data_IF_154334036538
#
_entry.id   IF_154334036538
#
_cell.length_a   1.000
_cell.length_b   1.000
_cell.length_c   1.000
_cell.angle_alpha   90.00
_cell.angle_beta   90.00
_cell.angle_gamma   90.00
#
_symmetry.space_group_name_H-M   'P 1'
#
loop_
_entity.id
_entity.type
_entity.pdbx_description
1 polymer ?
#
# COMPACT_ATOMS: atom_id res chain seq x y z
N UNK A 1 3.52 2.86 25.51
CA UNK A 1 3.99 2.06 24.23
C UNK A 1 4.15 0.77 24.09
N UNK A 2 3.01 0.53 23.64
CA UNK A 2 3.13 -0.67 22.70
C UNK A 2 3.67 -1.63 21.85
N UNK A 3 3.68 -2.85 21.91
CA UNK A 3 4.68 -3.69 21.50
C UNK A 3 3.74 -4.88 21.32
N UNK A 4 3.88 -5.62 19.82
CA UNK A 4 3.17 -6.77 19.87
C UNK A 4 3.98 -8.04 20.40
N UNK A 5 3.14 -8.57 21.26
CA UNK A 5 3.65 -9.77 21.72
C UNK A 5 4.02 -11.24 20.83
N UNK A 6 4.61 -12.04 21.43
CA UNK A 6 4.58 -13.75 20.30
C UNK A 6 3.51 -14.62 21.09
N UNK A 7 2.84 -14.30 21.82
CA UNK A 7 1.71 -14.55 22.41
C UNK A 7 0.16 -14.14 21.28
N UNK A 8 0.34 -12.75 21.68
CA UNK A 8 -0.57 -11.81 20.64
C UNK A 8 -0.26 -12.05 19.55
N UNK A 9 0.27 -11.81 18.71
CA UNK A 9 1.18 -12.36 17.13
C UNK A 9 0.01 -14.08 17.04
N UNK A 10 0.11 -14.96 17.75
CA UNK A 10 -0.21 -15.95 17.42
C UNK A 10 -1.77 -16.24 17.63
N UNK A 11 -2.40 -15.07 18.56
CA UNK A 11 -3.87 -15.37 18.42
C UNK A 11 -4.28 -14.27 17.30
N UNK A 12 -3.56 -13.29 17.05
CA UNK A 12 -3.93 -12.27 15.77
C UNK A 12 -3.49 -13.46 14.21
N UNK A 13 -3.15 -13.57 14.04
CA UNK A 13 -2.36 -15.24 13.08
C UNK A 13 -3.53 -16.21 12.96
N UNK A 14 -4.37 -16.42 14.10
CA UNK A 14 -5.23 -17.66 13.75
C UNK A 14 -6.58 -16.23 13.24
N UNK A 15 -6.61 -15.32 13.56
CA UNK A 15 -8.22 -14.61 12.50
C UNK A 15 -7.61 -14.12 11.40
N UNK A 16 -6.24 -13.69 10.65
CA UNK A 16 -6.00 -13.20 9.45
C UNK A 16 -4.47 -14.06 8.65
N UNK A 17 -4.78 -13.46 7.43
CA UNK A 17 -3.58 -14.09 6.86
C UNK A 17 -2.12 -13.07 7.17
N UNK A 18 -2.90 -11.54 6.99
CA UNK A 18 -1.68 -10.83 7.02
C UNK A 18 -1.89 -10.20 9.16
N UNK A 19 -0.25 -10.02 9.61
CA UNK A 19 -0.79 -9.75 11.13
C UNK A 19 0.04 -8.72 11.20
N UNK A 20 -0.58 -7.72 11.41
CA UNK A 20 0.15 -5.87 12.12
C UNK A 20 1.53 -6.54 12.74
N UNK A 21 2.57 -6.12 12.84
CA UNK A 21 3.47 -6.34 14.08
C UNK A 21 3.58 -4.95 14.21
N UNK A 22 3.52 -4.22 15.16
CA UNK A 22 3.88 -2.91 15.64
C UNK A 22 4.57 -2.88 17.13
N UNK A 23 4.93 -1.77 16.99
CA UNK A 23 5.49 -1.31 18.21
C UNK A 23 6.23 0.49 18.48
N UNK A 24 5.56 0.90 19.28
CA UNK A 24 5.40 2.33 19.61
C UNK A 24 6.93 2.98 20.07
N UNK A 25 7.53 4.18 19.58
CA UNK A 25 7.82 4.52 20.13
C UNK A 25 8.23 6.71 20.12
N UNK A 26 8.75 6.59 20.82
CA UNK A 26 8.92 8.52 21.07
C UNK A 26 9.97 9.43 19.77
N UNK A 27 8.78 10.16 19.75
CA UNK A 27 9.15 10.85 18.23
C UNK A 27 9.26 12.27 18.16
N UNK A 28 8.99 12.68 19.60
CA UNK A 28 8.74 13.78 19.62
C UNK A 28 9.24 14.96 19.02
N UNK A 29 10.84 14.53 18.46
CA UNK A 29 11.62 15.36 17.46
C UNK A 29 11.71 15.37 15.88
N UNK A 30 10.82 13.96 15.46
CA UNK A 30 10.49 14.06 13.86
C UNK A 30 8.96 14.49 13.80
N UNK A 31 9.28 15.57 12.40
CA UNK A 31 7.95 15.68 12.17
C UNK A 31 8.06 14.75 11.02
N UNK A 32 6.77 14.57 10.46
CA UNK A 32 6.53 13.74 9.10
C UNK A 32 7.04 13.49 7.88
N UNK A 33 7.53 14.59 7.65
CA UNK A 33 8.70 14.70 6.58
C UNK A 33 9.89 14.22 7.26
N UNK A 34 10.60 14.51 7.87
CA UNK A 34 11.91 14.13 8.87
C UNK A 34 12.00 12.72 8.95
N UNK A 35 10.71 12.25 9.30
CA UNK A 35 10.68 10.74 9.93
C UNK A 35 10.82 9.95 8.06
N UNK A 36 9.86 10.77 7.58
CA UNK A 36 9.69 10.17 5.97
C UNK A 36 11.22 9.83 5.30
N UNK A 37 11.91 11.20 5.55
CA UNK A 37 13.50 11.08 4.94
C UNK A 37 14.47 10.40 5.43
N UNK A 38 14.39 9.85 6.80
CA UNK A 38 15.46 8.77 7.39
C UNK A 38 14.80 7.45 7.30
N UNK A 39 13.39 7.19 6.71
CA UNK A 39 13.31 5.79 6.25
C UNK A 39 13.10 5.68 4.46
N UNK A 40 12.81 6.80 3.73
CA UNK A 40 13.07 6.63 2.46
C UNK A 40 14.39 6.48 1.96
N UNK A 41 15.54 6.75 2.92
CA UNK A 41 17.12 6.57 2.50
C UNK A 41 16.90 4.84 2.03
N UNK A 42 17.66 4.20 0.56
CA UNK A 42 17.91 3.45 -0.04
C UNK A 42 16.69 2.59 -0.35
N UNK A 43 15.26 3.18 -0.73
CA UNK A 43 14.20 2.86 -0.93
C UNK A 43 13.58 3.14 -2.14
N UNK A 44 13.78 2.02 -2.88
CA UNK A 44 13.15 2.09 -4.59
C UNK A 44 11.47 2.44 -4.62
N UNK A 45 10.88 1.92 -3.20
CA UNK A 45 9.50 2.25 -3.21
C UNK A 45 9.37 2.85 -1.94
N UNK A 46 9.14 4.31 -1.98
CA UNK A 46 8.74 5.08 -0.53
C UNK A 46 7.56 6.11 -0.89
N UNK A 47 6.64 5.95 0.45
CA UNK A 47 5.92 6.87 0.39
C UNK A 47 5.65 7.89 1.60
N UNK A 48 4.86 8.87 1.47
CA UNK A 48 4.72 9.55 2.70
C UNK A 48 2.80 10.22 2.01
N UNK A 49 1.81 10.17 2.73
CA UNK A 49 0.69 10.27 2.94
C UNK A 49 0.07 11.22 4.10
N UNK A 50 -0.28 12.16 4.33
CA UNK A 50 -0.73 13.25 5.05
C UNK A 50 -1.86 13.64 4.72
N UNK A 51 -3.08 13.78 5.49
CA UNK A 51 -4.31 14.72 5.38
C UNK A 51 -4.41 15.86 5.63
N UNK A 52 -4.92 16.91 4.46
CA UNK A 52 -5.13 18.15 5.51
C UNK A 52 -7.10 18.08 5.45
N UNK A 53 -6.79 18.60 6.49
CA UNK A 53 -8.51 18.65 6.64
C UNK A 53 -8.66 20.55 6.42
N UNK A 54 -9.67 20.86 5.73
CA UNK A 54 -9.83 22.22 5.77
C UNK A 54 -8.82 23.31 5.13
N UNK A 55 -7.65 22.86 4.60
CA UNK A 55 -6.34 23.71 4.25
C UNK A 55 -5.32 24.00 5.27
N UNK A 56 -5.78 24.20 6.43
CA UNK A 56 -4.84 24.44 7.65
C UNK A 56 -4.59 23.14 8.40
N UNK A 57 -5.42 22.45 9.01
CA UNK A 57 -5.20 21.68 10.15
C UNK A 57 -4.66 20.27 9.00
N UNK A 58 -3.27 19.43 9.41
CA UNK A 58 -2.93 18.63 9.06
C UNK A 58 -4.06 17.28 9.92
N UNK A 59 -4.03 15.98 9.71
CA UNK A 59 -4.78 14.83 10.49
C UNK A 59 -4.09 14.43 11.48
N UNK A 60 -4.56 13.66 12.04
CA UNK A 60 -3.96 12.95 13.47
C UNK A 60 -3.09 12.17 13.16
N UNK A 61 -2.74 11.92 11.99
CA UNK A 61 -1.75 10.44 11.61
C UNK A 61 -1.40 11.05 9.99
N UNK A 62 -0.12 10.57 9.85
CA UNK A 62 0.37 11.27 8.32
C UNK A 62 0.91 9.24 8.65
N UNK A 63 0.91 8.63 7.36
CA UNK A 63 1.30 7.03 6.66
C UNK A 63 2.96 7.43 6.04
N UNK A 64 3.26 6.60 6.46
CA UNK A 64 5.10 6.58 5.69
C UNK A 64 5.20 4.85 5.70
N UNK A 65 5.83 4.53 4.18
CA UNK A 65 6.22 3.24 4.34
C UNK A 65 6.98 3.03 3.26
N UNK A 66 7.76 2.06 3.36
CA UNK A 66 8.80 1.73 2.52
C UNK A 66 9.01 0.15 1.53
N UNK A 67 9.79 -0.03 0.67
CA UNK A 67 10.27 -1.49 0.19
C UNK A 67 8.49 -2.09 0.34
N UNK A 68 7.78 -2.31 -0.34
CA UNK A 68 6.54 -3.38 -0.33
C UNK A 68 7.12 -4.70 -0.89
N UNK A 69 7.06 -5.45 -0.12
CA UNK A 69 6.83 -7.09 -0.50
C UNK A 69 6.27 -7.63 -2.10
N UNK A 70 5.55 -6.92 -2.38
CA UNK A 70 4.96 -7.41 -3.45
C UNK A 70 4.04 -5.68 -4.54
N UNK A 71 4.58 -5.87 -5.68
CA UNK A 71 4.23 -4.91 -6.50
C UNK A 71 3.48 -5.31 -7.47
N UNK A 72 2.53 -4.50 -8.23
CA UNK A 72 1.23 -5.12 -9.19
C UNK A 72 1.76 -3.76 -10.18
N UNK A 73 2.01 -3.94 -11.15
CA UNK A 73 1.84 -2.93 -12.57
C UNK A 73 1.61 -3.43 -13.56
N UNK A 74 0.66 -2.36 -14.27
CA UNK A 74 0.00 -2.45 -15.75
C UNK A 74 0.71 -1.64 -16.53
N UNK A 75 1.11 -2.14 -17.92
CA UNK A 75 0.73 -1.06 -18.93
C UNK A 75 0.37 -1.64 -20.12
N UNK A 76 -0.51 -0.97 -20.78
CA UNK A 76 -1.60 -1.68 -21.65
C UNK A 76 -2.09 -2.66 -21.14
N UNK A 77 -2.17 -3.82 -22.16
CA UNK A 77 -2.87 -5.06 -21.42
C UNK A 77 -2.02 -6.03 -20.19
N UNK A 78 -0.84 -5.64 -20.02
CA UNK A 78 0.21 -6.02 -19.25
C UNK A 78 -0.09 -5.75 -17.86
N UNK A 79 -0.21 -6.49 -17.13
CA UNK A 79 -0.07 -7.11 -16.16
C UNK A 79 1.18 -7.40 -15.35
N UNK A 80 1.76 -7.10 -14.85
CA UNK A 80 2.82 -8.04 -13.66
C UNK A 80 3.12 -7.97 -12.17
N UNK A 81 3.66 -9.38 -11.65
CA UNK A 81 3.13 -9.40 -10.41
C UNK A 81 5.16 -9.14 -9.99
N UNK A 82 5.26 -8.28 -9.30
CA UNK A 82 6.96 -8.63 -8.75
C UNK A 82 6.92 -8.82 -7.16
N UNK A 83 7.62 -9.71 -6.82
CA UNK A 83 7.56 -10.36 -5.65
C UNK A 83 9.18 -11.06 -5.14
N UNK A 84 9.49 -11.25 -4.11
CA UNK A 84 10.75 -11.68 -3.74
C UNK A 84 11.78 -11.42 -5.07
N UNK A 85 11.94 -10.74 -5.82
CA UNK A 85 13.01 -10.04 -6.63
C UNK A 85 12.48 -11.29 -8.01
N UNK A 86 11.00 -11.96 -8.30
CA UNK A 86 10.91 -12.24 -9.30
C UNK A 86 9.88 -11.68 -10.19
N UNK A 87 9.71 -11.51 -11.12
CA UNK A 87 8.48 -10.67 -12.11
C UNK A 87 7.91 -11.76 -13.06
N UNK A 88 6.74 -11.84 -12.37
CA UNK A 88 5.74 -12.75 -13.34
C UNK A 88 5.06 -11.66 -14.04
N UNK A 89 4.00 -12.45 -14.99
CA UNK A 89 3.16 -11.90 -16.11
C UNK A 89 1.97 -12.66 -15.44
N UNK A 90 0.69 -11.45 -14.81
CA UNK A 90 -0.40 -12.13 -14.84
C UNK A 90 -1.56 -12.21 -15.81
N UNK A 91 -2.36 -13.77 -15.93
CA UNK A 91 -3.03 -14.06 -17.49
C UNK A 91 -4.24 -13.35 -16.91
N UNK A 92 -4.38 -12.56 -16.54
CA UNK A 92 -5.45 -11.58 -15.92
C UNK A 92 -5.45 -10.40 -16.13
N UNK A 93 -6.24 -9.49 -16.60
CA UNK A 93 -6.10 -7.93 -16.82
C UNK A 93 -5.54 -7.25 -14.64
N UNK A 94 -5.60 -5.94 -14.74
CA UNK A 94 -5.11 -5.42 -13.44
C UNK A 94 -5.72 -5.31 -12.18
N UNK A 95 -6.92 -5.17 -12.68
CA UNK A 95 -8.10 -5.12 -11.40
C UNK A 95 -8.26 -6.67 -10.86
N UNK A 96 -8.51 -7.11 -11.92
CA UNK A 96 -8.98 -8.44 -11.24
C UNK A 96 -8.00 -9.49 -10.56
N UNK A 97 -6.42 -9.05 -11.38
CA UNK A 97 -5.20 -9.99 -10.57
C UNK A 97 -4.89 -8.86 -9.07
N UNK A 98 -5.31 -7.53 -9.16
CA UNK A 98 -5.62 -6.56 -7.66
C UNK A 98 -6.54 -6.83 -6.95
N UNK A 99 -7.67 -7.68 -7.06
CA UNK A 99 -8.62 -7.69 -6.55
C UNK A 99 -8.77 -9.49 -5.59
N UNK A 100 -7.88 -10.18 -6.67
CA UNK A 100 -7.55 -11.46 -6.19
C UNK A 100 -6.48 -11.64 -5.04
N UNK A 101 -5.20 -10.92 -5.82
CA UNK A 101 -4.13 -10.39 -4.37
C UNK A 101 -4.66 -9.65 -2.71
N UNK A 102 -5.54 -9.03 -3.07
CA UNK A 102 -6.39 -8.16 -1.65
C UNK A 102 -7.12 -9.35 -1.22
N UNK A 103 -7.55 -10.06 -1.81
CA UNK A 103 -8.46 -11.39 -1.04
C UNK A 103 -7.47 -12.20 -0.21
N UNK A 104 -6.10 -12.29 -0.74
CA UNK A 104 -5.47 -13.08 -0.04
C UNK A 104 -4.76 -12.40 1.63
N UNK A 105 -4.78 -11.30 1.82
CA UNK A 105 -3.93 -10.43 2.69
C UNK A 105 -5.11 -10.18 3.25
N UNK A 106 -5.72 -10.69 4.59
CA UNK A 106 -6.80 -10.29 5.33
C UNK A 106 -6.15 -10.07 6.97
N UNK A 107 -6.19 -8.40 7.26
CA UNK A 107 -5.58 -8.19 8.51
C UNK A 107 -6.88 -8.58 9.74
N UNK A 108 -6.49 -8.50 10.59
CA UNK A 108 -7.21 -8.71 11.83
C UNK A 108 -7.07 -7.29 12.56
N UNK A 109 -8.56 -6.55 12.92
CA UNK A 109 -8.58 -5.82 13.72
C UNK A 109 -7.94 -5.44 14.61
N UNK A 110 -7.20 -4.82 15.33
CA UNK A 110 -6.40 -4.06 16.20
C UNK A 110 -6.62 -3.01 17.32
N UNK A 111 -7.24 -3.40 18.75
CA UNK A 111 -7.35 -2.12 19.29
C UNK A 111 -6.65 -0.98 18.92
N UNK A 112 -6.18 0.26 19.16
CA UNK A 112 -5.81 1.19 19.17
C UNK A 112 -4.86 1.52 18.46
N UNK A 113 -4.70 0.58 17.08
CA UNK A 113 -3.97 1.12 15.94
C UNK A 113 -4.50 2.12 15.16
N UNK A 114 -4.32 2.38 13.88
CA UNK A 114 -4.67 3.75 13.38
C UNK A 114 -5.06 2.47 11.83
N UNK A 115 -6.38 3.26 11.62
CA UNK A 115 -7.22 2.36 10.81
C UNK A 115 -6.86 2.01 9.26
N UNK A 116 -5.25 2.15 9.22
CA UNK A 116 -4.39 1.98 8.27
C UNK A 116 -3.50 1.58 8.69
N UNK A 117 -3.48 0.05 8.88
CA UNK A 117 -1.84 -0.20 9.11
C UNK A 117 -1.34 -1.82 8.55
N UNK A 118 -0.84 -1.24 7.22
CA UNK A 118 -0.61 -1.95 5.90
C UNK A 118 -1.56 -2.25 4.59
N UNK A 119 -1.64 -2.39 3.64
CA UNK A 119 -2.14 -2.66 2.67
C UNK A 119 -1.74 -2.33 1.30
N UNK A 120 -2.53 -1.79 0.47
CA UNK A 120 -1.85 -1.69 -1.16
C UNK A 120 -1.69 -0.08 -1.15
N UNK A 121 -0.89 0.36 -1.30
CA UNK A 121 -0.47 2.08 -1.72
C UNK A 121 -0.21 2.33 -3.25
N UNK A 122 -0.55 2.83 -3.69
CA UNK A 122 -0.45 3.30 -5.17
C UNK A 122 -0.65 4.21 -6.00
N UNK A 123 -1.27 4.24 -7.21
CA UNK A 123 -1.92 5.34 -8.21
C UNK A 123 -2.42 4.34 -8.83
N UNK A 124 -3.40 4.91 -9.64
CA UNK A 124 -4.29 4.59 -10.96
C UNK A 124 -4.36 5.46 -12.03
N UNK A 125 -3.58 5.73 -12.78
CA UNK A 125 -3.13 6.91 -14.25
C UNK A 125 -4.75 6.99 -14.85
N UNK A 126 -4.77 8.61 -15.27
CA UNK A 126 -6.45 8.60 -15.55
C UNK A 126 -6.67 7.54 -16.64
N UNK A 127 -4.93 6.87 -17.86
CA UNK A 127 -6.04 6.09 -18.74
C UNK A 127 -6.37 4.61 -18.55
N UNK A 128 -6.50 4.18 -17.27
CA UNK A 128 -6.80 3.27 -16.49
C UNK A 128 -8.50 3.50 -16.13
N UNK A 129 -9.16 4.74 -16.51
CA UNK A 129 -10.71 4.74 -16.87
C UNK A 129 -11.32 3.97 -17.89
N UNK A 130 -10.35 3.62 -18.77
CA UNK A 130 -10.87 2.83 -19.98
C UNK A 130 -11.10 1.29 -19.49
N UNK A 131 -10.51 0.76 -18.12
CA UNK A 131 -10.79 -0.65 -17.86
C UNK A 131 -12.09 -0.94 -17.35
N UNK A 132 -12.88 0.29 -16.70
CA UNK A 132 -14.01 0.18 -16.44
C UNK A 132 -14.81 0.77 -17.18
N UNK A 133 -14.66 1.65 -18.16
CA UNK A 133 -15.87 2.70 -19.25
C UNK A 133 -15.40 1.99 -20.52
N UNK A 134 -16.07 0.71 -21.37
CA UNK A 134 -15.66 0.34 -22.30
C UNK A 134 -15.88 1.89 -23.58
N UNK A 135 -16.89 2.79 -23.29
CA UNK A 135 -16.42 4.14 -24.34
C UNK A 135 -15.17 4.89 -24.09
N UNK A 136 -14.26 4.55 -23.33
CA UNK A 136 -13.16 5.17 -23.78
C UNK A 136 -11.85 4.26 -23.80
N UNK A 137 -12.31 2.98 -24.53
CA UNK A 137 -11.50 2.02 -24.94
C UNK A 137 -10.16 2.95 -25.29
N UNK A 138 -10.35 4.07 -26.42
CA UNK A 138 -8.88 4.22 -27.27
C UNK A 138 -8.14 5.32 -26.41
N UNK A 139 -8.42 5.67 -24.93
CA UNK A 139 -7.93 6.63 -24.00
C UNK A 139 -6.69 5.70 -22.92
N UNK A 140 -7.24 4.31 -23.44
CA UNK A 140 -6.12 3.24 -23.06
C UNK A 140 -5.04 2.82 -23.90
N UNK A 141 -5.13 3.15 -25.21
CA UNK A 141 -4.32 2.57 -26.32
C UNK A 141 -3.39 3.80 -26.47
N UNK A 142 -3.31 4.94 -25.92
CA UNK A 142 -2.46 6.64 -26.57
C UNK A 142 -1.37 6.70 -25.49
N UNK A 143 -0.67 5.50 -24.82
CA UNK A 143 0.61 5.83 -24.29
C UNK A 143 1.92 4.95 -24.58
N UNK A 144 2.47 4.91 -26.16
CA UNK A 144 3.28 4.36 -26.37
C UNK A 144 3.89 5.48 -27.07
N UNK A 145 4.88 6.44 -26.07
CA UNK A 145 5.86 7.28 -26.92
C UNK A 145 6.97 7.05 -26.51
#
# INVERSE_FOLDING_TARGET
MRITSFDEFKDLARRGTFVPVCKEVVADLLTPVSAFLKIAEDADYAFLLESVEGGEHVGRYSFLGKDPFLILKARGDRTTIEQAGAVTVSARPFIDTLRRTMTDFRSPFVPDLPRFTGGAVGYLGYGAASWFEPVLEDLGKGVDG
#
